data_IF_505950394000
#
_entry.id   IF_505950394000
#
_cell.length_a   1.000
_cell.length_b   1.000
_cell.length_c   1.000
_cell.angle_alpha   90.00
_cell.angle_beta   90.00
_cell.angle_gamma   90.00
#
_symmetry.space_group_name_H-M   'P 1'
#
loop_
_entity.id
_entity.type
_entity.pdbx_description
1 polymer ?
#
# COMPACT_ATOMS: atom_id res chain seq x y z
N UNK A 1 23.75 -10.72 -36.02
CA UNK A 1 23.69 -11.70 -34.58
C UNK A 1 23.77 -11.19 -33.70
N UNK A 2 22.33 -11.21 -32.70
CA UNK A 2 22.99 -11.01 -31.34
C UNK A 2 23.34 -11.63 -30.86
N UNK A 3 24.54 -11.10 -29.89
CA UNK A 3 25.67 -11.51 -29.35
C UNK A 3 25.05 -11.90 -27.57
N UNK A 4 23.86 -12.83 -27.43
CA UNK A 4 23.73 -13.22 -26.24
C UNK A 4 25.07 -14.07 -25.19
N UNK A 5 24.75 -12.89 -23.90
CA UNK A 5 26.15 -13.56 -23.09
C UNK A 5 24.94 -13.35 -21.61
N UNK A 6 25.38 -14.91 -21.19
CA UNK A 6 24.73 -15.19 -19.69
C UNK A 6 25.88 -14.53 -18.29
N UNK A 7 25.85 -14.00 -17.57
CA UNK A 7 26.72 -13.65 -17.06
C UNK A 7 26.25 -13.69 -15.28
N UNK A 8 26.99 -14.09 -14.22
CA UNK A 8 26.68 -14.48 -12.70
C UNK A 8 27.40 -12.93 -12.01
N UNK A 9 26.07 -12.05 -11.34
CA UNK A 9 26.24 -11.41 -10.53
C UNK A 9 25.38 -11.56 -9.17
N UNK A 10 26.04 -12.22 -8.18
CA UNK A 10 25.59 -12.69 -6.58
C UNK A 10 24.54 -14.02 -6.85
N UNK A 11 24.93 -14.52 -7.98
CA UNK A 11 24.30 -16.26 -7.60
C UNK A 11 23.49 -16.04 -8.17
N UNK A 12 22.78 -15.03 -9.14
CA UNK A 12 21.58 -14.80 -10.18
C UNK A 12 22.18 -14.77 -11.49
N UNK A 13 21.49 -15.67 -11.91
CA UNK A 13 21.67 -15.65 -13.94
C UNK A 13 21.27 -14.42 -14.38
N UNK A 14 22.15 -13.60 -14.90
CA UNK A 14 21.48 -12.17 -15.43
C UNK A 14 21.90 -12.05 -17.14
N UNK A 15 20.92 -12.29 -17.67
CA UNK A 15 20.89 -11.92 -19.16
C UNK A 15 21.36 -10.52 -19.77
N UNK A 16 22.31 -10.14 -19.97
CA UNK A 16 22.61 -8.96 -21.04
C UNK A 16 22.55 -8.69 -22.02
N UNK A 17 21.68 -7.70 -22.37
CA UNK A 17 21.64 -7.38 -24.09
C UNK A 17 22.50 -6.14 -24.01
N UNK A 18 23.26 -6.92 -24.55
CA UNK A 18 24.05 -5.22 -24.88
C UNK A 18 23.91 -3.90 -26.02
N UNK A 19 22.70 -4.15 -26.16
CA UNK A 19 21.81 -2.94 -27.18
C UNK A 19 21.00 -2.40 -26.46
N UNK A 20 20.67 -1.41 -26.10
CA UNK A 20 19.29 -0.33 -25.84
C UNK A 20 18.45 -1.18 -26.91
N UNK A 21 17.14 -1.90 -25.84
CA UNK A 21 16.51 -2.50 -26.57
C UNK A 21 15.43 -1.54 -27.39
N UNK A 22 14.42 -1.24 -28.70
CA UNK A 22 13.81 -0.48 -29.49
C UNK A 22 12.97 -0.30 -29.37
N UNK A 23 12.27 -1.18 -28.31
CA UNK A 23 10.33 -0.95 -28.28
C UNK A 23 10.55 -0.71 -26.39
N UNK A 24 9.46 -0.01 -26.23
CA UNK A 24 9.35 0.18 -24.21
C UNK A 24 8.87 -1.13 -23.86
N UNK A 25 10.21 -1.78 -23.53
CA UNK A 25 9.96 -3.34 -22.33
C UNK A 25 8.89 -2.74 -21.14
N UNK A 26 8.10 -3.45 -20.93
CA UNK A 26 7.61 -3.17 -19.72
C UNK A 26 7.92 -4.51 -18.89
N UNK A 27 8.96 -4.18 -17.81
CA UNK A 27 8.88 -4.80 -16.69
C UNK A 27 7.73 -5.48 -15.71
N UNK A 28 7.49 -7.08 -16.38
CA UNK A 28 6.08 -7.21 -15.28
C UNK A 28 6.99 -8.13 -14.50
N UNK A 29 6.01 -7.97 -13.02
CA UNK A 29 6.84 -8.99 -11.92
C UNK A 29 5.63 -9.55 -11.58
N UNK A 30 5.37 -10.65 -11.83
CA UNK A 30 4.41 -11.38 -10.80
C UNK A 30 4.71 -11.94 -9.83
N UNK A 31 4.13 -11.51 -8.84
CA UNK A 31 4.19 -12.56 -7.25
C UNK A 31 3.34 -13.49 -6.79
N UNK A 32 3.32 -14.91 -6.78
CA UNK A 32 2.71 -16.07 -6.78
C UNK A 32 3.06 -17.02 -5.22
N UNK A 33 2.80 -15.94 -4.30
CA UNK A 33 3.51 -17.00 -3.09
C UNK A 33 2.51 -18.55 -3.02
N UNK A 34 3.54 -19.46 -2.54
CA UNK A 34 2.98 -20.82 -2.38
C UNK A 34 1.69 -20.98 -1.18
N UNK A 35 0.26 -20.55 -1.26
CA UNK A 35 -0.49 -20.38 -1.10
C UNK A 35 -1.00 -22.22 0.17
N UNK A 36 0.20 -22.23 1.06
CA UNK A 36 -0.24 -23.30 2.01
C UNK A 36 -0.91 -22.36 2.92
N UNK A 37 -2.28 -22.19 2.33
CA UNK A 37 -3.55 -21.91 3.66
C UNK A 37 -2.86 -21.18 4.62
N UNK A 38 -2.86 -19.65 4.47
CA UNK A 38 -3.40 -18.28 5.26
C UNK A 38 -4.64 -17.81 4.78
N UNK A 39 -5.53 -17.46 5.20
CA UNK A 39 -6.41 -16.51 4.96
C UNK A 39 -5.92 -15.48 5.18
N UNK A 40 -5.00 -14.64 5.15
CA UNK A 40 -4.72 -13.53 5.41
C UNK A 40 -5.91 -12.69 4.97
N UNK A 41 -6.26 -11.71 5.80
CA UNK A 41 -7.19 -10.66 5.10
C UNK A 41 -6.63 -9.50 4.15
N UNK A 42 -7.20 -9.61 3.02
CA UNK A 42 -7.68 -8.69 2.13
C UNK A 42 -7.44 -7.12 2.58
N UNK A 43 -6.57 -6.29 2.01
CA UNK A 43 -6.16 -5.00 2.43
C UNK A 43 -7.62 -4.28 2.44
N UNK A 44 -7.99 -3.29 3.28
CA UNK A 44 -9.00 -2.65 3.15
C UNK A 44 -8.84 -1.40 1.86
N UNK A 45 -7.63 -0.58 2.29
CA UNK A 45 -7.04 0.12 1.46
C UNK A 45 -6.20 -0.51 0.33
N UNK A 46 -5.84 0.53 -0.89
CA UNK A 46 -5.08 0.05 -1.82
C UNK A 46 -3.65 0.69 -1.78
N UNK A 47 -2.40 0.85 -2.97
CA UNK A 47 -1.41 1.93 -2.79
C UNK A 47 -2.44 3.00 -3.63
N UNK A 48 -1.87 3.86 -3.05
CA UNK A 48 -2.23 5.32 -4.11
C UNK A 48 -3.77 5.52 -3.37
N UNK A 49 -4.80 4.77 -2.69
CA UNK A 49 -5.97 5.24 -2.62
C UNK A 49 -5.54 6.48 -2.00
N UNK A 50 -6.74 7.46 -1.43
CA UNK A 50 -6.76 8.67 -0.71
C UNK A 50 -7.78 8.61 -0.22
N UNK A 51 -7.67 8.29 1.27
CA UNK A 51 -7.64 8.40 2.76
C UNK A 51 -7.80 9.75 3.48
N UNK A 52 -8.52 9.89 4.77
CA UNK A 52 -8.87 11.02 5.53
C UNK A 52 -8.72 9.88 6.82
N UNK A 53 -8.07 10.79 8.31
CA UNK A 53 -8.33 10.58 9.45
C UNK A 53 -9.33 10.20 9.90
N UNK A 54 -10.57 8.95 10.19
CA UNK A 54 -11.24 8.66 10.52
C UNK A 54 -11.43 9.67 11.72
N UNK A 55 -10.75 9.96 12.69
CA UNK A 55 -11.33 10.44 14.20
C UNK A 55 -11.38 11.68 13.80
N UNK A 56 -10.38 12.33 12.71
CA UNK A 56 -11.42 13.98 11.89
C UNK A 56 -12.24 13.96 11.38
N UNK A 57 -12.88 13.08 11.08
CA UNK A 57 -13.96 12.80 10.20
C UNK A 57 -15.21 13.16 10.94
N UNK A 58 -14.75 11.95 11.54
CA UNK A 58 -16.37 11.89 13.01
C UNK A 58 -16.48 12.95 13.71
N UNK A 59 -15.32 13.72 13.70
CA UNK A 59 -15.56 15.26 14.88
C UNK A 59 -16.05 15.92 13.67
N UNK A 60 -16.21 16.21 12.60
CA UNK A 60 -16.49 16.83 11.67
C UNK A 60 -18.11 16.47 11.32
N UNK A 61 -18.59 15.23 11.26
CA UNK A 61 -19.68 15.05 11.38
C UNK A 61 -20.17 15.09 12.06
N UNK A 62 -19.74 15.14 13.51
CA UNK A 62 -20.56 15.88 14.85
C UNK A 62 -20.86 17.02 14.92
N UNK A 63 -20.20 17.88 14.17
CA UNK A 63 -19.69 18.92 14.46
C UNK A 63 -20.95 19.97 13.50
N UNK A 64 -21.36 18.96 12.16
CA UNK A 64 -21.76 19.32 10.63
C UNK A 64 -21.24 20.33 10.35
N UNK A 65 -19.95 19.97 10.34
CA UNK A 65 -18.98 20.87 9.53
C UNK A 65 -18.94 20.54 8.32
N UNK A 66 -18.50 21.18 7.43
CA UNK A 66 -18.26 21.24 5.90
C UNK A 66 -16.77 20.35 5.52
N UNK A 67 -17.64 18.98 5.31
CA UNK A 67 -16.34 18.17 5.34
C UNK A 67 -15.13 18.53 4.25
N UNK A 68 -15.56 18.98 3.44
CA UNK A 68 -14.81 19.27 1.88
C UNK A 68 -14.02 20.55 1.94
N UNK A 69 -13.90 21.63 2.89
CA UNK A 69 -12.91 22.77 3.22
C UNK A 69 -11.99 22.50 4.47
N UNK A 70 -12.29 21.64 5.21
CA UNK A 70 -11.82 20.80 6.44
C UNK A 70 -10.93 19.92 6.81
N UNK A 71 -11.47 18.49 5.90
CA UNK A 71 -10.71 17.32 5.96
C UNK A 71 -9.78 17.41 5.35
N UNK A 72 -8.39 16.91 6.17
CA UNK A 72 -7.07 16.65 5.44
C UNK A 72 -6.96 15.05 4.35
N UNK A 73 -6.96 15.09 3.14
CA UNK A 73 -6.55 13.82 2.36
C UNK A 73 -5.07 13.60 2.44
N UNK A 74 -4.56 12.26 2.97
CA UNK A 74 -3.33 11.54 2.47
C UNK A 74 -3.72 10.56 1.42
N UNK A 75 -2.61 9.88 0.56
CA UNK A 75 -2.80 9.08 -0.45
C UNK A 75 -2.01 8.19 0.45
N UNK A 76 -2.19 6.51 0.66
CA UNK A 76 -1.42 5.22 1.23
C UNK A 76 -0.42 5.30 -0.26
N UNK A 77 0.59 5.59 0.90
CA UNK A 77 2.07 5.08 0.46
C UNK A 77 3.06 4.31 0.71
N UNK A 78 2.80 2.93 1.75
CA UNK A 78 2.88 2.10 1.49
C UNK A 78 1.90 1.00 1.94
N UNK A 79 2.27 -0.43 2.36
CA UNK A 79 1.08 -1.44 3.32
C UNK A 79 1.98 -2.43 3.23
N UNK A 80 2.04 -2.53 4.29
CA UNK A 80 2.42 -3.74 5.55
C UNK A 80 1.50 -4.70 6.03
N UNK A 81 1.50 -6.50 5.66
CA UNK A 81 1.04 -7.04 6.04
C UNK A 81 2.04 -7.65 7.81
N UNK A 82 1.15 -7.16 8.67
CA UNK A 82 1.93 -7.10 10.02
C UNK A 82 1.69 -8.49 10.35
N UNK A 83 2.84 -9.44 11.01
CA UNK A 83 2.50 -10.60 11.52
C UNK A 83 3.22 -10.59 13.57
N UNK A 84 2.50 -10.88 14.33
CA UNK A 84 2.75 -10.97 15.44
C UNK A 84 2.99 -12.31 15.75
N UNK A 85 4.10 -12.76 15.87
CA UNK A 85 4.80 -14.32 15.78
C UNK A 85 5.61 -14.46 17.01
N UNK A 86 5.38 -15.23 17.83
CA UNK A 86 6.48 -15.32 19.02
C UNK A 86 7.03 -16.97 19.03
N UNK A 87 8.49 -17.40 18.69
CA UNK A 87 8.97 -18.25 19.16
C UNK A 87 8.41 -19.11 17.83
N UNK A 88 8.27 -18.56 16.38
CA UNK A 88 7.93 -19.13 15.37
C UNK A 88 6.11 -18.97 15.12
N UNK A 89 5.18 -18.72 16.20
CA UNK A 89 3.98 -19.35 16.08
C UNK A 89 3.13 -17.46 15.89
N UNK A 90 2.35 -17.90 15.43
CA UNK A 90 1.36 -16.45 15.28
C UNK A 90 0.91 -16.51 16.24
N UNK A 91 0.53 -15.13 16.84
CA UNK A 91 0.16 -14.73 18.29
C UNK A 91 -1.48 -14.55 17.98
N UNK A 92 -1.64 -13.37 17.10
CA UNK A 92 -2.99 -12.49 16.56
C UNK A 92 -2.77 -13.01 15.04
N UNK A 93 -3.82 -12.74 14.66
CA UNK A 93 -4.61 -12.51 13.28
C UNK A 93 -3.45 -11.97 12.58
N UNK A 94 -3.24 -12.11 11.40
CA UNK A 94 -2.33 -11.11 10.84
C UNK A 94 -3.19 -9.64 10.26
N UNK A 95 -2.39 -8.32 10.25
CA UNK A 95 -3.25 -7.16 10.07
C UNK A 95 -2.79 -6.29 9.17
N UNK A 96 -3.48 -5.42 8.31
CA UNK A 96 -2.61 -4.57 7.18
C UNK A 96 -2.45 -3.32 7.94
N UNK A 97 -1.16 -3.28 7.63
CA UNK A 97 -0.98 -1.52 8.29
C UNK A 97 -0.50 -0.54 6.86
N UNK A 98 -1.34 0.55 7.06
CA UNK A 98 -1.71 1.49 5.81
C UNK A 98 -0.23 2.59 6.20
N UNK A 99 0.88 2.89 5.48
CA UNK A 99 1.80 3.99 5.63
C UNK A 99 1.39 4.92 4.69
N UNK A 100 1.38 6.25 5.39
CA UNK A 100 0.64 7.19 5.26
C UNK A 100 2.15 8.34 5.86
N UNK A 101 2.42 10.09 4.50
CA UNK A 101 2.28 10.26 5.08
C UNK A 101 1.88 11.64 5.60
N UNK A 102 1.41 11.44 6.92
CA UNK A 102 0.90 12.54 7.30
C UNK A 102 1.35 13.83 7.81
N UNK A 103 2.86 14.34 7.68
CA UNK A 103 2.69 15.52 7.71
C UNK A 103 3.47 16.31 6.50
N UNK A 104 3.19 17.52 5.89
CA UNK A 104 3.49 17.96 4.89
C UNK A 104 4.81 18.32 4.73
N UNK A 105 5.44 17.47 3.56
CA UNK A 105 6.61 17.85 3.90
C UNK A 105 7.92 16.83 4.77
N UNK A 106 7.80 15.74 5.10
CA UNK A 106 8.16 14.90 6.07
C UNK A 106 8.43 13.73 4.95
N UNK A 107 9.55 13.23 4.72
CA UNK A 107 9.49 11.81 4.24
C UNK A 107 9.23 10.52 4.94
N UNK A 108 9.05 10.89 6.29
CA UNK A 108 8.74 9.65 6.91
C UNK A 108 7.21 9.10 6.81
N UNK A 109 6.88 8.16 6.72
CA UNK A 109 5.88 7.30 6.85
C UNK A 109 5.38 6.99 8.00
N UNK A 110 3.79 7.21 8.21
CA UNK A 110 3.49 6.81 9.59
C UNK A 110 2.82 5.82 9.16
N UNK A 111 2.26 4.93 10.05
CA UNK A 111 1.27 3.48 9.82
C UNK A 111 0.72 3.19 10.66
N UNK A 112 -0.74 2.96 10.06
CA UNK A 112 -2.43 3.22 10.70
C UNK A 112 -2.65 1.52 10.55
N UNK A 113 -3.58 1.86 11.02
CA UNK A 113 -4.92 0.40 11.29
C UNK A 113 -5.77 0.57 9.92
N UNK A 114 -6.54 -0.08 9.58
CA UNK A 114 -7.56 0.43 9.26
C UNK A 114 -8.79 1.44 9.48
N UNK A 115 -9.02 1.00 11.06
CA UNK A 115 -10.21 1.43 11.77
C UNK A 115 -9.89 3.40 11.68
N UNK A 116 -8.38 3.45 12.02
CA UNK A 116 -7.89 4.93 11.88
C UNK A 116 -8.07 5.64 10.79
N UNK A 117 -8.52 5.32 9.31
CA UNK A 117 -8.50 5.73 8.28
C UNK A 117 -9.91 5.37 7.47
N UNK A 118 -10.72 6.37 6.52
CA UNK A 118 -11.44 6.25 5.69
C UNK A 118 -11.18 6.44 4.44
N UNK A 119 -12.04 6.00 3.23
CA UNK A 119 -11.66 6.32 1.93
C UNK A 119 -12.64 7.47 1.60
N UNK A 120 -12.04 7.99 0.74
CA UNK A 120 -11.99 9.05 0.28
C UNK A 120 -13.79 9.00 -0.93
N UNK A 121 -13.36 7.68 -0.83
CA UNK A 121 -14.75 7.16 -1.92
C UNK A 121 -15.85 6.71 -1.12
N UNK A 122 -16.14 6.38 0.24
CA UNK A 122 -16.94 5.90 1.08
C UNK A 122 -17.63 7.40 1.26
N UNK A 123 -16.62 8.46 1.69
CA UNK A 123 -17.06 9.78 2.19
C UNK A 123 -17.99 10.57 0.92
N UNK A 124 -17.55 10.27 -0.27
CA UNK A 124 -18.58 11.17 -1.31
C UNK A 124 -19.49 10.11 -1.24
N UNK A 125 -19.55 9.19 -1.00
CA UNK A 125 -20.63 8.18 -1.22
C UNK A 125 -21.86 8.52 -0.05
N UNK A 126 -21.54 8.80 1.35
CA UNK A 126 -22.38 9.09 2.00
C UNK A 126 -22.99 11.04 2.34
N UNK A 127 -22.20 11.50 1.34
CA UNK A 127 -22.83 12.81 0.76
C UNK A 127 -24.02 12.79 0.08
N UNK A 128 -23.96 12.17 -1.16
CA UNK A 128 -25.06 12.20 -1.98
C UNK A 128 -26.65 11.52 -1.89
N UNK A 129 -26.90 11.64 -0.21
CA UNK A 129 -27.89 10.95 0.25
C UNK A 129 -28.57 11.64 1.42
#
# INVERSE_FOLDING_TARGET
>A
MIAIQTVEAHGIPVTEYRHEPETDQLITIEFRPDHQKYDYPQPEFVFQETVAMRGQYDEYCSKHLDLSEHLDYFTVSALELAEHRVNGKLQSPPSWLYGIRYTRGTRELMWFEAEDLISQRDIESSIEF
#
